data_IF_174676584321
#
_entry.id   IF_174676584321
#
_cell.length_a   1.000
_cell.length_b   1.000
_cell.length_c   1.000
_cell.angle_alpha   90.00
_cell.angle_beta   90.00
_cell.angle_gamma   90.00
#
_symmetry.space_group_name_H-M   'P 1'
#
loop_
_entity.id
_entity.type
_entity.pdbx_description
1 polymer ?
#
# COMPACT_ATOMS: atom_id res chain seq x y z
N UNK A 1 25.42 -15.36 74.71
CA UNK A 1 24.04 -15.42 73.78
C UNK A 1 24.30 -16.01 72.43
N UNK A 2 23.68 -17.36 72.51
CA UNK A 2 23.62 -17.98 71.24
C UNK A 2 22.12 -17.30 70.41
N UNK A 3 22.41 -17.33 69.60
CA UNK A 3 21.16 -16.34 68.62
C UNK A 3 20.75 -18.02 68.12
N UNK A 4 19.57 -18.07 68.42
CA UNK A 4 19.13 -19.61 67.96
C UNK A 4 18.28 -18.95 66.88
N UNK A 5 19.15 -19.45 65.31
CA UNK A 5 17.96 -19.37 63.97
C UNK A 5 16.91 -19.82 64.23
N UNK A 6 15.74 -19.55 64.96
CA UNK A 6 14.72 -20.25 64.16
C UNK A 6 14.51 -20.60 62.72
N UNK A 7 14.35 -21.96 62.17
CA UNK A 7 14.13 -22.11 61.03
C UNK A 7 12.58 -20.97 60.61
N UNK A 8 12.82 -20.62 59.65
CA UNK A 8 11.99 -20.03 58.65
C UNK A 8 10.22 -20.56 58.59
N UNK A 9 9.44 -19.76 58.98
CA UNK A 9 8.08 -20.28 58.67
C UNK A 9 7.93 -20.91 57.57
N UNK A 10 7.37 -21.37 57.46
CA UNK A 10 6.91 -22.42 56.21
C UNK A 10 5.82 -21.33 55.45
N UNK A 11 4.64 -21.25 56.42
CA UNK A 11 3.39 -20.43 56.09
C UNK A 11 4.04 -18.79 55.34
N UNK A 12 5.25 -18.27 56.24
CA UNK A 12 5.99 -17.27 55.32
C UNK A 12 6.49 -17.12 54.18
N UNK A 13 7.06 -18.18 53.84
CA UNK A 13 7.75 -18.42 52.92
C UNK A 13 7.07 -19.20 51.93
N UNK A 14 5.79 -19.72 52.15
CA UNK A 14 4.89 -19.90 50.54
C UNK A 14 4.02 -18.85 50.16
N UNK A 15 4.30 -18.00 51.35
CA UNK A 15 3.45 -16.87 51.04
C UNK A 15 3.81 -15.49 49.96
N UNK A 16 5.21 -15.60 50.71
CA UNK A 16 6.43 -14.87 49.86
C UNK A 16 6.35 -15.33 48.46
N UNK A 17 6.73 -16.73 48.31
CA UNK A 17 6.65 -17.50 47.06
C UNK A 17 5.64 -16.90 46.38
N UNK A 18 4.53 -17.56 47.01
CA UNK A 18 3.08 -16.80 46.22
C UNK A 18 2.95 -15.60 45.49
N UNK A 19 2.84 -14.35 46.73
CA UNK A 19 2.82 -13.05 46.31
C UNK A 19 4.36 -12.37 44.72
N UNK A 20 5.38 -13.10 44.89
CA UNK A 20 6.61 -13.00 44.09
C UNK A 20 6.19 -13.60 42.51
N UNK A 21 5.25 -14.95 42.50
CA UNK A 21 4.45 -15.74 41.55
C UNK A 21 3.20 -14.70 40.97
N UNK A 22 2.71 -14.27 42.19
CA UNK A 22 1.38 -12.90 41.52
C UNK A 22 1.61 -11.66 40.94
N UNK A 23 3.12 -11.13 41.04
CA UNK A 23 3.95 -10.39 40.34
C UNK A 23 4.61 -10.56 39.44
N UNK A 24 5.17 -11.73 39.30
CA UNK A 24 5.46 -12.60 37.77
C UNK A 24 4.59 -12.70 37.16
N UNK A 25 3.57 -13.17 37.65
CA UNK A 25 2.27 -13.57 36.65
C UNK A 25 2.09 -12.23 36.04
N UNK A 26 1.27 -11.24 36.56
CA UNK A 26 1.12 -9.12 36.37
C UNK A 26 1.73 -8.83 35.87
N UNK A 27 3.82 -9.23 36.37
CA UNK A 27 4.66 -8.46 35.09
C UNK A 27 4.29 -8.73 33.82
N UNK A 28 4.29 -10.15 33.57
CA UNK A 28 4.14 -10.90 32.19
C UNK A 28 2.97 -10.32 31.39
N UNK A 29 1.92 -10.19 32.00
CA UNK A 29 0.64 -9.56 31.35
C UNK A 29 0.68 -8.00 31.09
N UNK A 30 1.95 -7.42 31.78
CA UNK A 30 2.21 -6.55 31.45
C UNK A 30 2.94 -5.95 30.34
N UNK A 31 4.05 -7.10 30.05
CA UNK A 31 5.46 -6.80 29.22
C UNK A 31 4.97 -7.48 27.89
N UNK A 32 4.28 -8.57 28.02
CA UNK A 32 4.20 -9.59 26.79
C UNK A 32 2.60 -9.11 26.12
N UNK A 33 2.42 -7.87 24.75
CA UNK A 33 1.23 -8.24 24.38
C UNK A 33 0.62 -9.72 24.09
N UNK A 34 -0.41 -9.62 24.65
CA UNK A 34 -1.47 -11.45 24.92
C UNK A 34 -1.80 -11.22 23.40
N UNK A 35 -0.83 -12.31 22.58
CA UNK A 35 -1.93 -12.86 21.67
C UNK A 35 -2.45 -13.48 21.90
N UNK A 36 -3.99 -13.89 21.61
CA UNK A 36 -4.45 -14.88 21.59
C UNK A 36 -5.31 -15.66 20.50
N UNK A 37 -5.69 -16.76 19.97
CA UNK A 37 -5.54 -17.30 18.87
C UNK A 37 -6.88 -17.33 19.22
N UNK A 38 -8.10 -16.80 18.54
CA UNK A 38 -9.66 -17.17 18.62
C UNK A 38 -10.21 -16.84 17.14
N UNK A 39 -11.31 -17.51 16.81
CA UNK A 39 -12.23 -17.69 16.29
C UNK A 39 -13.20 -16.35 16.37
N UNK A 40 -13.43 -16.13 17.75
CA UNK A 40 -14.31 -14.99 18.42
C UNK A 40 -13.46 -14.21 19.05
N UNK A 41 -13.90 -13.01 18.47
CA UNK A 41 -13.35 -11.83 18.93
C UNK A 41 -13.39 -11.37 20.42
N UNK A 42 -12.12 -11.16 21.46
CA UNK A 42 -12.17 -11.59 22.89
C UNK A 42 -12.98 -10.17 23.35
N UNK A 43 -13.34 -10.81 24.57
CA UNK A 43 -14.33 -9.92 25.66
C UNK A 43 -13.19 -9.10 26.58
N UNK A 44 -14.09 -7.82 26.92
CA UNK A 44 -12.89 -6.62 27.75
C UNK A 44 -11.65 -6.83 27.68
N UNK A 45 -11.70 -6.15 26.49
CA UNK A 45 -9.46 -6.15 25.72
C UNK A 45 -9.72 -4.63 26.48
N UNK A 46 -8.23 -4.71 26.40
CA UNK A 46 -7.26 -3.43 26.92
C UNK A 46 -6.47 -3.07 25.59
N UNK A 47 -6.53 -1.87 25.91
CA UNK A 47 -6.14 -0.92 24.32
C UNK A 47 -4.33 -1.78 24.49
N UNK A 48 -3.94 -1.61 23.35
CA UNK A 48 -2.93 -3.17 23.18
C UNK A 48 -2.82 -4.29 23.06
N UNK A 49 -4.03 -4.63 24.02
CA UNK A 49 -4.43 -5.92 23.18
C UNK A 49 -4.10 -6.52 21.62
N UNK A 50 -3.31 -7.81 21.70
CA UNK A 50 -3.90 -8.68 20.53
C UNK A 50 -4.58 -9.74 20.20
N UNK A 51 -5.24 -9.65 19.20
CA UNK A 51 -5.35 -11.60 18.73
C UNK A 51 -5.19 -11.97 17.72
N UNK A 52 -4.97 -13.37 17.34
CA UNK A 52 -5.29 -13.44 15.60
C UNK A 52 -6.73 -14.16 15.23
N UNK A 53 -7.21 -13.67 14.92
CA UNK A 53 -8.78 -13.46 13.94
C UNK A 53 -8.51 -15.13 13.01
N UNK A 54 -8.51 -16.28 13.48
CA UNK A 54 -8.51 -17.69 13.16
C UNK A 54 -9.02 -17.75 12.14
N UNK A 55 -10.53 -17.24 11.84
CA UNK A 55 -11.18 -17.44 10.67
C UNK A 55 -11.12 -16.53 9.54
N UNK A 56 -10.57 -14.94 10.27
CA UNK A 56 -10.26 -13.99 9.00
C UNK A 56 -8.68 -14.24 8.62
N UNK A 57 -7.63 -15.25 9.22
CA UNK A 57 -6.82 -14.86 9.18
C UNK A 57 -5.77 -14.37 9.77
N UNK A 58 -5.99 -12.58 10.31
CA UNK A 58 -5.44 -11.88 10.57
C UNK A 58 -5.04 -11.27 11.73
N UNK A 59 -4.49 -10.69 12.19
CA UNK A 59 -4.02 -10.26 13.08
C UNK A 59 -4.74 -8.57 13.59
N UNK A 60 -5.14 -8.69 14.85
CA UNK A 60 -6.40 -7.64 15.30
C UNK A 60 -5.67 -6.73 16.58
N UNK A 61 -5.40 -5.81 16.85
CA UNK A 61 -4.95 -5.19 18.04
C UNK A 61 -6.34 -4.16 18.75
N UNK A 62 -6.94 -4.17 19.92
CA UNK A 62 -7.47 -3.10 20.44
C UNK A 62 -6.97 -1.83 20.30
N UNK A 63 -7.93 -0.86 19.77
CA UNK A 63 -7.34 0.57 20.00
C UNK A 63 -7.95 1.32 21.12
N UNK A 64 -8.85 0.82 21.86
CA UNK A 64 -9.53 1.25 23.19
C UNK A 64 -11.38 1.70 22.90
N UNK A 65 -11.09 1.57 21.54
CA UNK A 65 -12.58 1.77 21.13
C UNK A 65 -13.21 0.64 20.47
N UNK A 66 -12.48 -0.29 19.48
CA UNK A 66 -13.02 -1.44 18.55
C UNK A 66 -11.15 -2.01 18.07
N UNK A 67 -11.68 -3.39 17.70
CA UNK A 67 -10.46 -4.27 17.11
C UNK A 67 -10.25 -3.84 15.40
N UNK A 68 -8.94 -3.26 15.67
CA UNK A 68 -8.15 -2.77 14.33
C UNK A 68 -7.51 -4.14 13.79
N UNK A 69 -7.46 -4.38 12.35
CA UNK A 69 -7.04 -5.08 11.51
C UNK A 69 -5.26 -4.26 11.84
N UNK A 70 -4.14 -5.38 12.47
CA UNK A 70 -2.80 -5.06 12.07
C UNK A 70 -2.18 -5.11 10.69
N UNK A 71 -2.78 -5.38 9.94
CA UNK A 71 -2.23 -5.31 8.54
C UNK A 71 -2.54 -4.61 8.01
N UNK A 72 -4.00 -4.32 7.68
CA UNK A 72 -3.98 -2.81 7.48
C UNK A 72 -3.56 -1.84 7.51
N UNK A 73 -2.57 -1.87 8.50
CA UNK A 73 -1.26 -0.67 8.87
C UNK A 73 -0.14 -0.81 8.31
N UNK A 74 0.17 -2.39 8.56
CA UNK A 74 1.46 -3.06 8.37
C UNK A 74 1.86 -3.40 7.04
N UNK A 75 0.48 -4.13 6.38
CA UNK A 75 0.86 -4.69 4.89
C UNK A 75 -0.28 -4.17 4.28
N UNK A 76 -0.98 -3.24 4.25
CA UNK A 76 -1.69 -3.11 3.17
C UNK A 76 -2.27 -3.46 1.88
N UNK A 77 -2.74 -4.87 2.27
CA UNK A 77 -3.50 -5.19 1.43
C UNK A 77 -4.85 -4.61 0.46
N UNK A 78 -5.06 -3.60 0.09
CA UNK A 78 -5.91 -3.11 -0.47
C UNK A 78 -5.60 -2.92 -2.03
N UNK A 79 -5.66 -4.10 -2.77
CA UNK A 79 -4.66 -4.07 -4.11
C UNK A 79 -6.47 -3.56 -4.79
N UNK A 80 -6.53 -2.18 -5.11
CA UNK A 80 -7.76 -1.98 -5.60
C UNK A 80 -7.50 -1.76 -7.15
N UNK A 81 -8.24 -2.44 -7.83
CA UNK A 81 -8.00 -2.30 -9.60
C UNK A 81 -8.77 -1.69 -9.79
N UNK A 82 -8.64 -0.11 -10.28
CA UNK A 82 -9.11 0.90 -10.99
C UNK A 82 -9.29 0.92 -12.43
N UNK A 83 -10.36 1.28 -12.81
CA UNK A 83 -9.81 1.49 -14.38
C UNK A 83 -10.11 2.99 -14.79
N UNK A 84 -9.39 3.53 -15.46
CA UNK A 84 -9.31 5.24 -15.86
C UNK A 84 -9.66 5.07 -17.25
N UNK A 85 -9.30 6.43 -17.94
CA UNK A 85 -9.75 7.11 -19.42
C UNK A 85 -8.08 7.58 -19.64
N UNK A 86 -7.52 7.02 -20.62
CA UNK A 86 -6.68 7.72 -20.94
C UNK A 86 -6.71 8.74 -22.22
N UNK A 87 -6.16 9.90 -22.44
CA UNK A 87 -6.35 11.30 -23.07
C UNK A 87 -4.94 11.64 -23.88
N UNK A 88 -5.11 12.57 -24.78
CA UNK A 88 -4.34 13.32 -26.21
C UNK A 88 -4.57 14.65 -25.39
N UNK A 89 -3.51 15.59 -25.45
CA UNK A 89 -3.46 16.84 -25.04
C UNK A 89 -4.41 17.45 -26.52
N UNK A 90 -4.48 17.52 -27.20
CA UNK A 90 -4.80 18.54 -28.63
C UNK A 90 -5.98 17.44 -29.16
N UNK A 91 -5.87 16.06 -29.22
CA UNK A 91 -7.39 15.71 -29.97
C UNK A 91 -7.91 14.53 -29.03
N UNK A 92 -8.97 14.30 -28.67
CA UNK A 92 -9.46 12.80 -27.76
C UNK A 92 -9.22 12.18 -28.60
N UNK A 93 -8.41 10.80 -27.44
CA UNK A 93 -8.30 9.53 -27.71
C UNK A 93 -9.75 8.89 -28.17
N UNK A 94 -10.29 8.60 -29.26
CA UNK A 94 -11.36 7.03 -29.11
C UNK A 94 -11.08 5.74 -29.30
N UNK A 95 -11.97 5.16 -28.36
CA UNK A 95 -11.49 3.80 -27.84
C UNK A 95 -12.90 2.86 -27.01
N UNK A 96 -12.99 1.87 -27.04
CA UNK A 96 -14.47 1.15 -26.53
C UNK A 96 -13.89 0.39 -24.96
N UNK A 97 -14.23 0.72 -24.14
CA UNK A 97 -14.41 0.31 -22.84
C UNK A 97 -13.23 0.48 -22.15
N UNK A 98 -12.26 0.69 -21.15
CA UNK A 98 -11.58 1.23 -20.52
C UNK A 98 -10.25 0.78 -20.67
N UNK A 99 -9.39 1.68 -21.80
CA UNK A 99 -7.81 1.35 -21.67
C UNK A 99 -7.09 0.57 -20.66
N UNK A 100 -6.84 1.84 -19.91
CA UNK A 100 -6.28 2.33 -18.38
C UNK A 100 -6.63 1.38 -16.99
N UNK A 101 -6.25 0.25 -16.48
CA UNK A 101 -6.05 -0.82 -15.45
C UNK A 101 -5.50 -0.25 -14.75
N UNK A 102 -5.56 -0.01 -13.20
CA UNK A 102 -4.42 0.39 -12.43
C UNK A 102 -4.14 -0.20 -11.03
N UNK A 103 -3.43 -0.65 -10.32
CA UNK A 103 -3.91 -1.49 -9.71
C UNK A 103 -3.30 -0.62 -8.37
N UNK A 104 -3.51 -0.30 -7.13
CA UNK A 104 -3.12 0.62 -6.49
C UNK A 104 -2.99 -0.62 -4.88
N UNK A 105 -1.84 -0.63 -4.60
CA UNK A 105 -1.62 -0.60 -2.82
C UNK A 105 -1.05 0.14 -2.36
N UNK A 106 -1.80 0.34 -0.93
CA UNK A 106 -1.42 0.89 0.26
C UNK A 106 -0.49 0.42 1.03
N UNK A 107 0.58 0.96 1.66
CA UNK A 107 1.04 0.64 3.33
C UNK A 107 1.39 1.71 4.14
N UNK A 108 0.35 1.54 4.85
CA UNK A 108 0.47 3.28 5.85
C UNK A 108 0.33 4.47 4.91
N UNK A 109 1.11 5.26 4.71
CA UNK A 109 1.23 6.45 4.30
C UNK A 109 1.76 6.23 2.61
N UNK A 110 2.25 4.85 2.57
CA UNK A 110 2.81 4.78 0.75
C UNK A 110 1.94 4.09 0.06
N UNK A 111 1.75 4.97 -1.04
CA UNK A 111 0.45 4.16 -2.07
C UNK A 111 2.40 3.64 -3.18
N UNK A 112 2.00 2.68 -4.01
CA UNK A 112 2.48 2.08 -5.04
C UNK A 112 1.28 1.55 -5.66
N UNK A 113 1.30 2.09 -7.02
CA UNK A 113 0.23 2.03 -8.41
C UNK A 113 1.24 1.45 -9.58
N UNK A 114 0.25 0.98 -9.61
CA UNK A 114 1.23 0.06 -11.71
C UNK A 114 -0.30 0.15 -12.40
N UNK A 115 0.17 1.08 -13.56
CA UNK A 115 -0.87 1.66 -14.89
C UNK A 115 -0.45 0.37 -15.65
N UNK A 116 -1.45 -0.21 -16.19
CA UNK A 116 -1.33 -1.00 -17.17
C UNK A 116 -2.21 -0.62 -18.24
N UNK A 117 -1.67 -0.15 -20.05
CA UNK A 117 -2.46 0.63 -20.40
C UNK A 117 -2.49 -0.48 -21.78
N UNK A 118 -3.52 -0.45 -22.57
CA UNK A 118 -3.59 -1.45 -23.76
C UNK A 118 -4.48 -0.79 -24.59
N UNK A 119 -3.69 -0.48 -25.98
CA UNK A 119 -4.30 0.28 -26.96
C UNK A 119 -5.07 -0.71 -28.21
N UNK A 120 -5.42 -1.76 -27.16
CA UNK A 120 -6.39 -2.77 -28.40
C UNK A 120 -7.50 -2.19 -28.73
N UNK A 121 -8.30 -1.47 -28.11
CA UNK A 121 -9.12 -1.31 -28.46
C UNK A 121 -9.78 0.80 -29.31
N UNK A 122 -8.16 0.96 -29.24
CA UNK A 122 -8.03 2.54 -29.66
C UNK A 122 -8.81 2.37 -30.93
N UNK A 123 -9.80 3.62 -31.32
CA UNK A 123 -9.95 3.34 -33.03
C UNK A 123 -9.19 4.82 -33.72
N UNK A 124 -9.17 5.66 -32.42
CA UNK A 124 -8.34 6.84 -32.74
C UNK A 124 -7.47 7.06 -31.87
N UNK A 125 -6.36 7.38 -31.83
CA UNK A 125 -5.09 7.81 -30.77
C UNK A 125 -5.07 9.32 -30.65
N UNK A 126 -5.62 10.07 -30.86
CA UNK A 126 -5.36 11.48 -30.87
C UNK A 126 -4.54 12.22 -30.92
N UNK A 127 -3.70 13.37 -30.44
CA UNK A 127 -2.82 13.94 -30.91
C UNK A 127 -2.13 14.73 -29.87
N UNK A 128 -0.93 14.70 -29.58
CA UNK A 128 -0.04 15.64 -28.55
C UNK A 128 0.09 14.24 -27.56
N UNK A 129 0.42 15.31 -26.15
CA UNK A 129 1.10 14.20 -24.81
C UNK A 129 -0.43 13.54 -24.66
N UNK A 130 0.14 12.47 -24.69
CA UNK A 130 -0.14 11.67 -23.45
C UNK A 130 -0.35 11.48 -22.14
N UNK A 131 -2.02 11.11 -21.47
CA UNK A 131 -2.46 11.89 -19.67
C UNK A 131 -3.51 10.42 -19.56
N UNK A 132 -3.07 10.15 -18.50
CA UNK A 132 -4.72 9.65 -17.79
C UNK A 132 -4.52 10.09 -16.38
N UNK A 133 -6.14 9.96 -15.91
CA UNK A 133 -6.92 10.51 -14.60
C UNK A 133 -6.39 9.12 -13.50
N UNK A 134 -5.86 9.98 -12.53
CA UNK A 134 -5.64 9.02 -11.35
C UNK A 134 -7.04 8.81 -10.53
N UNK A 135 -7.05 7.47 -10.36
CA UNK A 135 -8.37 7.51 -9.78
C UNK A 135 -8.33 8.13 -8.13
N UNK A 136 -9.42 8.29 -7.24
CA UNK A 136 -9.99 9.54 -6.66
C UNK A 136 -9.54 8.73 -5.26
N UNK A 137 -8.96 7.31 -4.84
CA UNK A 137 -8.64 6.46 -4.13
C UNK A 137 -7.06 6.81 -4.34
N UNK A 138 -6.60 7.42 -4.92
CA UNK A 138 -5.11 8.02 -4.45
C UNK A 138 -5.11 9.62 -4.15
N UNK A 139 -4.82 9.99 -2.61
CA UNK A 139 -5.60 11.26 -2.44
C UNK A 139 -4.84 12.10 -2.75
N UNK A 140 -4.15 13.56 -1.73
CA UNK A 140 -3.30 14.15 -2.46
C UNK A 140 -2.04 13.57 -1.15
N UNK A 141 -0.61 14.00 -2.27
CA UNK A 141 0.61 13.38 -1.93
C UNK A 141 1.09 14.97 -1.07
N UNK A 142 2.16 13.97 -0.57
CA UNK A 142 2.88 15.30 0.38
C UNK A 142 4.10 15.96 -0.89
N UNK A 143 4.57 14.65 -1.87
CA UNK A 143 5.43 15.49 -3.20
C UNK A 143 4.70 14.97 -4.30
N UNK A 144 5.64 15.82 -5.72
CA UNK A 144 5.50 14.97 -6.85
C UNK A 144 5.78 13.73 -6.93
N UNK A 145 4.96 12.84 -8.00
CA UNK A 145 5.59 11.84 -8.11
C UNK A 145 6.00 11.70 -9.51
N UNK A 146 7.26 10.91 -9.40
CA UNK A 146 7.47 10.46 -10.72
C UNK A 146 7.55 8.61 -10.64
N UNK A 147 6.69 8.23 -11.69
CA UNK A 147 6.64 7.05 -11.97
C UNK A 147 7.65 6.16 -13.43
N UNK A 148 8.21 5.62 -13.25
CA UNK A 148 8.71 4.82 -14.32
C UNK A 148 8.07 3.61 -14.91
N UNK A 149 8.64 3.23 -16.10
CA UNK A 149 7.90 2.37 -17.14
C UNK A 149 8.10 2.09 -18.43
N UNK A 150 7.80 1.03 -19.18
CA UNK A 150 8.03 1.31 -20.72
C UNK A 150 6.91 1.24 -21.16
N UNK A 151 7.11 1.32 -22.82
CA UNK A 151 5.82 1.15 -23.90
C UNK A 151 6.28 -0.08 -25.26
N UNK A 152 5.95 -0.76 -24.74
CA UNK A 152 5.92 -2.12 -25.75
C UNK A 152 5.33 -1.76 -27.05
N UNK A 153 6.04 -1.97 -28.46
CA UNK A 153 5.36 -1.54 -29.30
C UNK A 153 5.73 -2.87 -30.80
N UNK A 154 5.62 -3.47 -31.21
CA UNK A 154 5.68 -4.18 -32.34
C UNK A 154 6.70 -4.55 -31.96
N UNK A 155 7.12 -5.61 -30.97
CA UNK A 155 7.92 -6.02 -30.01
C UNK A 155 9.16 -5.57 -29.76
N UNK A 156 9.16 -4.52 -29.93
CA UNK A 156 10.22 -3.36 -29.20
C UNK A 156 9.56 -2.79 -27.67
N UNK A 157 10.77 -2.28 -26.94
CA UNK A 157 10.73 -2.03 -25.91
C UNK A 157 11.47 -0.72 -25.48
N UNK A 158 10.38 0.86 -25.41
CA UNK A 158 11.02 1.72 -24.64
C UNK A 158 10.88 2.33 -23.54
N UNK A 159 11.81 2.90 -22.73
CA UNK A 159 11.62 3.63 -21.59
C UNK A 159 10.59 4.95 -21.45
N UNK A 160 9.64 4.84 -20.44
CA UNK A 160 8.87 6.06 -20.24
C UNK A 160 8.70 6.34 -19.14
N UNK A 161 8.35 7.66 -18.75
CA UNK A 161 8.06 8.04 -17.35
C UNK A 161 6.70 8.68 -17.06
N UNK A 162 6.19 8.48 -16.01
CA UNK A 162 5.21 9.53 -15.46
C UNK A 162 5.48 10.73 -14.30
N UNK A 163 4.89 11.84 -14.89
CA UNK A 163 4.50 12.92 -13.84
C UNK A 163 3.73 12.89 -13.45
N UNK A 164 3.67 13.57 -12.08
CA UNK A 164 2.34 14.15 -11.56
C UNK A 164 2.71 15.18 -10.56
N UNK A 165 1.93 15.93 -10.51
CA UNK A 165 2.40 17.19 -9.25
C UNK A 165 1.49 16.28 -8.00
N UNK A 166 2.06 16.81 -7.04
CA UNK A 166 1.41 16.54 -5.51
C UNK A 166 0.05 16.63 -5.36
N UNK A 167 -0.84 17.91 -6.01
CA UNK A 167 -1.96 18.26 -5.97
C UNK A 167 -3.05 17.43 -7.24
N UNK A 168 -2.37 17.00 -8.03
CA UNK A 168 -2.66 17.11 -9.56
C UNK A 168 -3.43 15.94 -9.64
N UNK A 169 -4.50 15.90 -10.20
CA UNK A 169 -5.08 14.54 -10.96
C UNK A 169 -4.50 13.86 -12.10
N UNK A 170 -3.60 14.27 -12.75
CA UNK A 170 -3.38 13.67 -14.27
C UNK A 170 -1.97 13.57 -14.16
N UNK A 171 -1.51 12.11 -14.62
CA UNK A 171 -0.49 11.62 -15.17
C UNK A 171 0.12 11.87 -16.18
N UNK A 172 1.22 12.59 -16.72
CA UNK A 172 1.50 12.91 -18.12
C UNK A 172 2.35 12.20 -18.15
N UNK A 173 2.61 11.31 -19.64
CA UNK A 173 3.66 10.76 -19.97
C UNK A 173 4.55 10.93 -20.43
N UNK A 174 5.73 10.60 -20.75
CA UNK A 174 7.11 11.28 -21.19
C UNK A 174 7.74 9.87 -22.34
N UNK A 175 8.79 10.41 -22.46
CA UNK A 175 10.15 9.27 -23.23
C UNK A 175 11.39 10.39 -23.15
N UNK A 176 12.38 9.10 -22.79
CA UNK A 176 13.70 10.22 -22.37
C UNK A 176 14.30 10.15 -23.64
N UNK A 177 14.86 11.07 -23.78
CA UNK A 177 15.59 11.48 -25.37
C UNK A 177 17.22 11.51 -25.09
N UNK A 178 18.04 11.10 -26.25
CA UNK A 178 19.62 10.39 -26.54
C UNK A 178 20.21 11.64 -26.06
N UNK A 179 19.77 13.00 -25.79
CA UNK A 179 20.36 14.21 -25.02
C UNK A 179 19.97 14.52 -23.68
N UNK A 180 19.41 13.54 -22.93
CA UNK A 180 19.49 13.70 -21.24
C UNK A 180 18.02 14.43 -21.05
N UNK A 181 17.08 14.79 -22.36
CA UNK A 181 16.06 15.98 -21.83
C UNK A 181 14.81 14.52 -21.78
N UNK A 182 13.43 14.71 -22.11
CA UNK A 182 12.69 13.94 -22.29
C UNK A 182 11.46 14.44 -23.45
N UNK A 183 10.70 14.26 -24.06
CA UNK A 183 9.88 14.41 -25.19
C UNK A 183 8.58 13.87 -24.42
N UNK A 184 7.25 14.44 -24.78
CA UNK A 184 6.22 14.04 -24.64
C UNK A 184 5.87 12.53 -25.45
N UNK A 185 5.53 11.73 -24.25
CA UNK A 185 4.99 10.13 -25.19
C UNK A 185 3.82 10.42 -25.74
N UNK A 186 3.80 10.41 -27.05
CA UNK A 186 2.53 10.82 -27.79
C UNK A 186 2.02 9.02 -29.02
N UNK A 187 1.25 9.67 -30.04
CA UNK A 187 0.85 8.48 -31.08
C UNK A 187 1.94 8.39 -31.63
N UNK A 188 2.95 9.19 -31.65
CA UNK A 188 3.98 8.51 -33.09
C UNK A 188 5.63 8.51 -31.94
N UNK A 189 5.79 8.68 -31.13
CA UNK A 189 6.69 9.19 -29.88
C UNK A 189 6.31 7.68 -28.57
N UNK A 190 7.27 7.26 -28.59
CA UNK A 190 8.84 6.86 -29.34
C UNK A 190 8.65 6.48 -30.03
N UNK A 191 7.67 5.65 -30.60
CA UNK A 191 6.80 4.84 -32.16
C UNK A 191 5.73 5.50 -32.36
N UNK A 192 5.40 4.93 -34.24
CA UNK A 192 3.88 5.12 -34.42
C UNK A 192 3.44 3.70 -33.30
N UNK A 193 2.44 4.46 -32.36
CA UNK A 193 1.94 3.24 -31.46
C UNK A 193 0.42 2.81 -32.28
N UNK A 194 0.08 1.60 -32.02
CA UNK A 194 -1.30 0.73 -32.76
C UNK A 194 -1.71 -0.17 -31.99
N UNK A 195 -2.61 -0.74 -32.28
CA UNK A 195 -3.25 -1.42 -31.61
C UNK A 195 -3.09 -2.76 -30.39
N UNK A 196 -1.65 -2.92 -30.84
CA UNK A 196 -1.17 -4.03 -30.11
C UNK A 196 0.03 -3.37 -29.24
N UNK A 197 0.12 -1.89 -29.25
CA UNK A 197 1.00 -1.30 -27.99
C UNK A 197 0.31 -1.71 -26.91
N UNK A 198 1.33 -1.57 -25.70
CA UNK A 198 1.05 -1.35 -24.44
C UNK A 198 2.13 -0.43 -23.75
N UNK A 199 1.47 0.18 -22.56
CA UNK A 199 2.29 1.09 -21.46
C UNK A 199 1.72 0.07 -20.26
N UNK A 200 3.04 -0.07 -19.79
CA UNK A 200 3.18 -0.50 -18.42
C UNK A 200 4.41 0.82 -17.43
N UNK A 201 3.48 1.34 -16.78
CA UNK A 201 4.15 2.37 -15.55
C UNK A 201 3.26 1.86 -14.13
N UNK A 202 5.24 2.34 -13.39
CA UNK A 202 4.83 1.99 -11.67
C UNK A 202 5.44 3.24 -11.30
N UNK A 203 4.67 3.53 -10.31
CA UNK A 203 4.97 4.68 -9.22
C UNK A 203 4.87 4.65 -7.64
N UNK A 204 5.57 5.07 -7.14
CA UNK A 204 5.45 4.96 -5.14
C UNK A 204 5.25 6.26 -4.97
N UNK A 205 4.59 6.50 -4.12
CA UNK A 205 4.29 7.78 -3.33
C UNK A 205 3.83 7.76 -1.73
N UNK A 206 4.09 9.03 -1.79
CA UNK A 206 3.69 9.24 0.08
C UNK A 206 2.48 10.21 -0.19
N UNK A 207 1.93 9.80 0.96
CA UNK A 207 0.31 10.75 1.14
C UNK A 207 0.81 11.64 2.47
N UNK A 208 0.16 12.67 1.83
CA UNK A 208 0.28 14.00 3.33
C UNK A 208 0.18 13.81 4.15
#
# INVERSE_FOLDING_TARGET
MAYINQPPNLKVMFQDIYNRLNKLETAQRFTAPNVDFATNTPTNPRVGDQFFDTDAELMKYWNGTQWVELADNLYGTTVNSVTTTMQSANNNMIYTGTPVEIDVQRIGKMITANALISFTNVTNFGTGQYYFNLPASIPNRAHDLVASGFVVDGGNTYTCFGTLAATATKMYLWVPTSNGGSDALDYNTPAVLDTTSTINITGVALLA
#
